data_IF_961051628028
#
_entry.id   IF_961051628028
#
_cell.length_a   1.000
_cell.length_b   1.000
_cell.length_c   1.000
_cell.angle_alpha   90.00
_cell.angle_beta   90.00
_cell.angle_gamma   90.00
#
_symmetry.space_group_name_H-M   'P 1'
#
loop_
_entity.id
_entity.type
_entity.pdbx_description
1 polymer ?
#
# COMPACT_ATOMS: atom_id res chain seq x y z
N UNK A 1 50.50 -27.72 -11.32
CA UNK A 1 49.46 -27.69 -11.26
C UNK A 1 49.01 -27.17 -10.10
N UNK A 2 48.83 -26.15 -9.30
CA UNK A 2 48.21 -25.85 -8.17
C UNK A 2 47.12 -25.86 -7.93
N UNK A 3 46.31 -26.88 -7.05
CA UNK A 3 45.39 -27.81 -6.60
C UNK A 3 44.51 -26.23 -6.35
N UNK A 4 43.83 -25.36 -6.19
CA UNK A 4 42.88 -24.59 -5.85
C UNK A 4 42.41 -25.25 -4.22
N UNK A 5 42.70 -25.25 -3.14
CA UNK A 5 42.11 -25.70 -2.18
C UNK A 5 40.85 -25.94 -2.02
N UNK A 6 39.81 -26.80 -1.55
CA UNK A 6 38.89 -27.13 -1.68
C UNK A 6 37.96 -26.15 -0.85
N UNK A 7 36.77 -26.20 -1.54
CA UNK A 7 36.26 -24.78 -1.45
C UNK A 7 35.54 -25.07 0.42
N UNK A 8 36.00 -24.07 1.65
CA UNK A 8 35.44 -24.50 2.52
C UNK A 8 33.81 -24.55 2.52
N UNK A 9 33.63 -25.90 3.01
CA UNK A 9 32.03 -25.86 3.49
C UNK A 9 30.84 -24.52 4.16
N UNK A 10 31.88 -24.40 5.23
CA UNK A 10 31.49 -23.07 5.54
C UNK A 10 31.22 -21.79 4.94
N UNK A 11 32.03 -21.32 3.94
CA UNK A 11 31.97 -20.12 3.23
C UNK A 11 31.13 -20.41 2.11
N UNK A 12 30.76 -21.91 1.69
CA UNK A 12 29.54 -22.45 0.56
C UNK A 12 28.19 -21.71 1.41
N UNK A 13 28.20 -22.12 2.88
CA UNK A 13 27.07 -22.16 3.57
C UNK A 13 26.54 -21.04 3.92
N UNK A 14 27.72 -20.07 4.31
CA UNK A 14 27.85 -18.55 4.35
C UNK A 14 27.02 -17.69 3.03
N UNK A 15 27.44 -18.13 1.89
CA UNK A 15 27.29 -17.65 1.06
C UNK A 15 25.81 -18.20 0.44
N UNK A 16 25.33 -19.54 0.84
CA UNK A 16 24.09 -19.61 0.57
C UNK A 16 23.09 -18.83 1.41
N UNK A 17 23.18 -18.57 2.81
CA UNK A 17 22.77 -17.59 3.44
C UNK A 17 22.48 -16.22 3.19
N UNK A 18 23.62 -15.66 2.47
CA UNK A 18 23.40 -14.35 1.91
C UNK A 18 22.98 -13.96 0.49
N UNK A 19 22.64 -15.19 -0.06
CA UNK A 19 21.56 -15.53 -1.36
C UNK A 19 20.21 -15.83 -1.16
N UNK A 20 19.73 -16.27 -0.24
CA UNK A 20 18.47 -16.75 0.59
C UNK A 20 18.01 -15.37 1.30
N UNK A 21 18.82 -14.61 2.10
CA UNK A 21 18.55 -13.45 2.99
C UNK A 21 17.88 -12.26 1.89
N UNK A 22 19.00 -12.31 0.49
CA UNK A 22 18.67 -11.21 -0.69
C UNK A 22 17.28 -11.66 -1.45
N UNK A 23 17.39 -12.99 -1.55
CA UNK A 23 16.12 -13.32 -2.20
C UNK A 23 14.87 -13.12 -1.20
N UNK A 24 14.89 -13.59 -0.25
CA UNK A 24 13.49 -12.83 0.83
C UNK A 24 13.04 -11.97 0.73
N UNK A 25 14.63 -10.60 0.81
CA UNK A 25 14.45 -9.32 0.33
C UNK A 25 13.78 -8.89 -0.55
N UNK A 26 13.97 -9.83 -1.36
CA UNK A 26 13.43 -9.43 -2.89
C UNK A 26 12.01 -9.73 -2.97
N UNK A 27 11.46 -10.94 -2.45
CA UNK A 27 10.06 -11.52 -2.46
C UNK A 27 9.03 -10.29 -1.64
N UNK A 28 9.45 -9.80 -0.08
CA UNK A 28 8.82 -8.69 0.36
C UNK A 28 9.01 -7.65 -0.19
N UNK A 29 10.20 -7.16 -0.62
CA UNK A 29 9.67 -5.71 -1.34
C UNK A 29 8.95 -5.83 -2.67
N UNK A 30 9.01 -7.34 -3.33
CA UNK A 30 7.68 -7.14 -4.51
C UNK A 30 6.40 -7.47 -4.13
N UNK A 31 6.38 -8.43 -3.14
CA UNK A 31 4.82 -8.08 -2.31
C UNK A 31 4.54 -6.57 -1.59
N UNK A 32 5.18 -5.87 -0.86
CA UNK A 32 4.99 -4.68 -0.57
C UNK A 32 4.44 -4.09 -1.26
N UNK A 33 5.30 -3.86 -3.18
CA UNK A 33 5.01 -3.15 -3.83
C UNK A 33 3.23 -3.48 -3.95
N UNK A 34 2.96 -4.87 -4.44
CA UNK A 34 1.56 -4.99 -4.71
C UNK A 34 0.71 -4.95 -4.03
N UNK A 35 1.06 -4.94 -2.51
CA UNK A 35 0.03 -4.65 -1.67
C UNK A 35 -0.48 -3.03 -1.53
N UNK A 36 0.82 -2.11 -2.14
CA UNK A 36 1.02 -0.69 -2.27
C UNK A 36 -0.06 -0.19 -3.54
N UNK A 37 -0.06 -1.01 -4.22
CA UNK A 37 -0.47 -0.98 -5.58
C UNK A 37 -1.90 -1.03 -5.18
N UNK A 38 -2.28 -2.08 -5.01
CA UNK A 38 -3.85 -2.64 -4.57
C UNK A 38 -4.69 -1.38 -3.69
N UNK A 39 -3.68 -1.25 -2.62
CA UNK A 39 -4.48 0.16 -1.85
C UNK A 39 -4.38 1.24 -2.30
N UNK A 40 -3.75 1.74 -3.09
CA UNK A 40 -4.17 2.73 -4.14
C UNK A 40 -5.43 2.44 -5.17
N UNK A 41 -5.27 1.33 -5.56
CA UNK A 41 -6.42 1.16 -6.43
C UNK A 41 -7.37 1.03 -5.72
N UNK A 42 -7.79 0.54 -4.53
CA UNK A 42 -9.03 0.63 -3.86
C UNK A 42 -9.09 1.93 -3.73
N UNK A 43 -8.56 2.48 -3.07
CA UNK A 43 -8.74 3.99 -2.45
C UNK A 43 -9.04 4.67 -3.71
N UNK A 44 -8.49 4.74 -4.89
CA UNK A 44 -9.00 5.36 -6.23
C UNK A 44 -10.73 5.05 -6.52
N UNK A 45 -10.77 3.72 -6.14
CA UNK A 45 -11.94 3.29 -6.88
C UNK A 45 -13.29 4.08 -5.74
N UNK A 46 -13.07 4.02 -4.49
CA UNK A 46 -14.03 4.49 -3.33
C UNK A 46 -13.61 6.09 -3.65
N UNK A 47 -12.95 6.77 -4.04
CA UNK A 47 -13.25 8.34 -4.16
C UNK A 47 -13.78 8.56 -5.23
N UNK A 48 -13.66 7.52 -6.02
CA UNK A 48 -14.68 7.56 -7.93
C UNK A 48 -16.11 7.70 -7.30
N UNK A 49 -16.48 6.42 -6.50
CA UNK A 49 -17.69 6.25 -5.51
C UNK A 49 -18.28 7.13 -5.29
N UNK A 50 -17.37 8.14 -4.23
CA UNK A 50 -18.07 8.77 -3.37
C UNK A 50 -17.96 10.39 -4.03
N UNK A 51 -17.27 10.58 -5.44
CA UNK A 51 -17.36 12.00 -5.75
C UNK A 51 -18.67 11.81 -6.89
N UNK A 52 -19.24 10.34 -7.56
CA UNK A 52 -20.41 10.49 -8.17
C UNK A 52 -21.51 10.89 -7.55
N UNK A 53 -21.94 10.01 -5.80
CA UNK A 53 -22.62 10.41 -5.35
C UNK A 53 -22.46 11.42 -4.29
N UNK A 54 -21.73 12.22 -4.12
CA UNK A 54 -21.76 13.88 -4.26
C UNK A 54 -21.90 14.86 -5.51
N UNK A 55 -21.93 14.43 -6.41
CA UNK A 55 -21.93 14.85 -7.70
C UNK A 55 -23.36 14.98 -7.69
N UNK A 56 -24.10 13.92 -7.66
CA UNK A 56 -25.77 13.31 -7.59
C UNK A 56 -26.42 14.28 -6.63
N UNK A 57 -25.94 14.61 -5.19
CA UNK A 57 -26.10 15.19 -4.45
C UNK A 57 -26.58 16.49 -4.09
N UNK A 58 -25.83 16.93 -5.30
CA UNK A 58 -25.27 18.44 -5.31
C UNK A 58 -26.35 18.95 -6.58
N UNK A 59 -26.18 18.18 -7.90
CA UNK A 59 -27.20 18.11 -8.83
C UNK A 59 -28.65 17.83 -8.40
N UNK A 60 -29.05 17.51 -6.99
CA UNK A 60 -30.61 17.21 -6.50
C UNK A 60 -31.11 18.14 -5.23
N UNK A 61 -29.79 19.37 -5.57
CA UNK A 61 -29.59 20.10 -4.65
C UNK A 61 -30.73 21.36 -4.74
N UNK A 62 -31.78 21.21 -4.35
CA UNK A 62 -32.34 22.88 -4.80
C UNK A 62 -32.54 24.00 -4.20
N UNK A 63 -32.11 24.06 -2.95
CA UNK A 63 -31.35 25.42 -2.34
C UNK A 63 -30.14 25.60 -2.70
N UNK A 64 -29.54 26.53 -3.06
CA UNK A 64 -28.17 26.71 -2.78
C UNK A 64 -27.32 27.32 -1.75
N UNK A 65 -28.29 27.72 -0.75
CA UNK A 65 -27.66 27.92 0.51
C UNK A 65 -27.74 26.58 1.14
N UNK A 66 -28.00 25.44 0.63
CA UNK A 66 -27.65 24.24 1.70
C UNK A 66 -26.68 23.85 1.07
N UNK A 67 -26.25 23.75 -0.16
CA UNK A 67 -25.05 23.04 -0.84
C UNK A 67 -23.37 23.32 0.16
N UNK A 68 -23.38 23.79 0.75
CA UNK A 68 -22.38 23.54 1.67
C UNK A 68 -22.60 22.32 2.54
N UNK A 69 -23.85 22.01 3.19
CA UNK A 69 -23.99 21.55 4.30
C UNK A 69 -23.79 20.07 3.89
N UNK A 70 -24.78 20.02 2.53
CA UNK A 70 -24.86 19.11 1.20
C UNK A 70 -23.56 18.19 1.37
N UNK A 71 -22.41 19.03 0.73
CA UNK A 71 -21.02 19.20 0.26
C UNK A 71 -20.78 18.35 1.64
N UNK A 72 -20.20 18.54 2.25
CA UNK A 72 -20.07 18.54 4.15
C UNK A 72 -20.65 16.95 4.52
N UNK A 73 -21.84 16.65 4.46
CA UNK A 73 -21.81 15.78 4.89
C UNK A 73 -21.65 14.25 3.85
N UNK A 74 -22.33 14.38 2.29
CA UNK A 74 -21.62 13.58 1.54
C UNK A 74 -19.77 13.36 1.20
N UNK A 75 -19.24 14.11 1.66
CA UNK A 75 -17.57 13.92 1.88
C UNK A 75 -17.47 13.24 3.01
N UNK A 76 -17.88 13.34 3.99
CA UNK A 76 -17.75 12.30 5.34
C UNK A 76 -17.07 10.51 5.05
N UNK A 77 -18.02 9.96 3.57
CA UNK A 77 -17.00 8.74 3.07
C UNK A 77 -16.05 9.16 2.98
N UNK A 78 -15.65 9.96 1.88
CA UNK A 78 -14.18 10.26 1.60
C UNK A 78 -13.30 10.24 2.70
N UNK A 79 -13.75 10.75 3.56
CA UNK A 79 -12.75 10.93 5.01
C UNK A 79 -12.45 10.27 5.79
N UNK A 80 -13.62 9.16 5.91
CA UNK A 80 -13.26 7.85 6.65
C UNK A 80 -12.65 6.92 5.68
N UNK A 81 -12.40 6.33 4.27
CA UNK A 81 -11.92 5.95 3.15
C UNK A 81 -10.11 6.69 3.18
N UNK A 82 -10.19 7.69 3.44
CA UNK A 82 -8.87 8.67 3.55
C UNK A 82 -8.03 8.14 4.68
N UNK A 83 -8.56 7.79 6.18
CA UNK A 83 -8.13 7.48 6.97
C UNK A 83 -8.07 6.15 7.17
N UNK A 84 -8.78 5.25 6.43
CA UNK A 84 -8.68 3.62 6.18
C UNK A 84 -7.30 3.45 5.54
N UNK A 85 -7.24 4.06 4.14
CA UNK A 85 -6.05 4.05 3.47
C UNK A 85 -4.84 4.24 3.98
N UNK A 86 -5.11 5.81 5.29
CA UNK A 86 -3.81 6.08 5.77
C UNK A 86 -3.63 4.99 6.51
N UNK A 87 -4.61 4.49 7.37
CA UNK A 87 -3.77 3.09 8.28
C UNK A 87 -3.67 1.91 8.03
N UNK A 88 -3.89 1.39 6.69
CA UNK A 88 -3.72 0.09 5.99
C UNK A 88 -2.09 0.64 5.05
N UNK A 89 -1.95 1.79 4.74
CA UNK A 89 -0.32 2.33 4.50
C UNK A 89 0.28 2.13 5.48
N UNK A 90 0.22 2.44 6.86
CA UNK A 90 0.99 2.44 7.72
C UNK A 90 1.79 1.00 7.82
N UNK A 91 0.62 0.26 8.03
CA UNK A 91 0.54 -0.82 8.11
C UNK A 91 1.61 -2.16 7.22
N UNK A 92 1.28 -1.57 6.21
CA UNK A 92 2.41 -2.15 4.84
C UNK A 92 3.67 -1.68 4.81
N UNK A 93 3.69 -0.75 5.44
CA UNK A 93 5.16 0.20 5.74
C UNK A 93 5.89 -0.18 7.42
N UNK A 94 4.96 -0.63 8.29
CA UNK A 94 5.83 -1.66 9.15
C UNK A 94 6.28 -2.67 8.81
N UNK A 95 5.31 -3.47 8.17
CA UNK A 95 5.99 -4.96 8.30
C UNK A 95 6.96 -4.76 6.62
N UNK A 96 7.50 -3.91 5.71
CA UNK A 96 8.28 -3.83 5.34
C UNK A 96 9.86 -3.21 5.91
N UNK A 97 9.36 -2.16 6.95
CA UNK A 97 10.65 -1.85 8.13
C UNK A 97 10.73 -3.06 8.70
N UNK A 98 10.36 -3.84 8.93
CA UNK A 98 10.64 -5.32 10.48
C UNK A 98 11.83 -6.56 9.39
N UNK A 99 11.59 -6.29 7.69
CA UNK A 99 12.28 -7.09 7.38
C UNK A 99 13.66 -6.54 6.84
N UNK A 100 13.82 -5.75 7.18
CA UNK A 100 15.59 -5.21 7.42
C UNK A 100 16.03 -4.74 8.58
#
# INVERSE_FOLDING_TARGET
MQAFPNTDPAMHAQLAAQVDLITQMQRHATEALGQLGELNLRMMRQLMDDSVKLGRALAACQDPFQMGAVAMRESQPAAEHWRAWQSALMQVLSSGGAAL
#
